data_IF_828630833357
#
_entry.id   IF_828630833357
#
_cell.length_a   1.000
_cell.length_b   1.000
_cell.length_c   1.000
_cell.angle_alpha   90.00
_cell.angle_beta   90.00
_cell.angle_gamma   90.00
#
_symmetry.space_group_name_H-M   'P 1'
#
loop_
_entity.id
_entity.type
_entity.pdbx_description
1 polymer ?
#
# COMPACT_ATOMS: atom_id res chain seq x y z
N UNK A 1 8.33 0.53 11.76
CA UNK A 1 6.75 0.51 11.08
C UNK A 1 6.54 1.31 10.64
N UNK A 2 5.64 1.22 9.40
CA UNK A 2 5.14 1.93 8.61
C UNK A 2 3.67 2.00 8.62
N UNK A 3 3.13 2.93 8.52
CA UNK A 3 1.57 3.34 8.34
C UNK A 3 1.59 4.72 7.40
N UNK A 4 2.27 5.18 6.76
CA UNK A 4 2.30 6.11 6.21
C UNK A 4 0.84 5.99 5.13
N UNK A 5 0.90 7.58 4.68
CA UNK A 5 -0.25 7.66 3.64
C UNK A 5 0.59 8.80 3.05
N UNK A 6 0.65 8.65 1.52
CA UNK A 6 1.26 10.03 0.60
C UNK A 6 0.40 10.85 0.23
N UNK A 7 -0.32 12.14 1.16
CA UNK A 7 -1.04 13.02 0.38
C UNK A 7 -2.14 13.57 1.29
N UNK A 8 -3.27 13.81 0.31
CA UNK A 8 -4.55 14.16 1.27
C UNK A 8 -5.21 12.94 0.93
N UNK A 9 -5.22 11.99 2.18
CA UNK A 9 -5.87 10.35 1.99
C UNK A 9 -7.20 10.64 1.53
N UNK A 10 -8.51 11.38 2.28
CA UNK A 10 -9.44 11.46 1.80
C UNK A 10 -9.87 11.68 0.36
N UNK A 11 -9.11 13.06 0.13
CA UNK A 11 -9.04 13.72 -1.74
C UNK A 11 -8.92 12.68 -2.51
N UNK A 12 -7.60 12.29 -2.14
CA UNK A 12 -6.89 11.53 -3.31
C UNK A 12 -7.73 10.26 -3.38
N UNK A 13 -8.09 9.61 -2.13
CA UNK A 13 -9.19 8.04 -2.25
C UNK A 13 -10.54 8.24 -2.52
N UNK A 14 -10.87 9.67 -2.64
CA UNK A 14 -11.95 9.55 -3.39
C UNK A 14 -11.57 9.83 -5.01
N UNK A 15 -10.91 10.92 -5.34
CA UNK A 15 -10.67 10.37 -6.72
C UNK A 15 -9.93 9.04 -7.04
N UNK A 16 -9.07 8.37 -6.68
CA UNK A 16 -9.03 7.03 -6.91
C UNK A 16 -10.19 6.33 -7.31
N UNK A 17 -11.43 6.77 -6.62
CA UNK A 17 -12.79 5.85 -6.89
C UNK A 17 -13.97 6.26 -7.91
N UNK A 18 -13.92 7.85 -8.06
CA UNK A 18 -14.50 8.27 -8.92
C UNK A 18 -14.20 8.36 -10.14
N UNK A 19 -12.90 8.80 -10.39
CA UNK A 19 -12.43 8.94 -11.76
C UNK A 19 -12.55 7.83 -12.58
N UNK A 20 -12.19 6.15 -12.32
CA UNK A 20 -12.53 5.05 -12.85
C UNK A 20 -14.03 4.94 -13.28
N UNK A 21 -14.89 5.23 -12.27
CA UNK A 21 -16.12 5.13 -12.34
C UNK A 21 -16.72 5.96 -13.05
N UNK A 22 -16.28 7.19 -13.63
CA UNK A 22 -16.45 7.85 -14.68
C UNK A 22 -16.53 7.40 -16.25
N UNK A 23 -15.38 6.80 -16.19
CA UNK A 23 -14.79 5.80 -17.02
C UNK A 23 -15.70 4.01 -17.23
N UNK A 24 -17.27 4.03 -16.72
CA UNK A 24 -17.81 2.83 -16.54
C UNK A 24 -17.24 1.63 -15.52
N UNK A 25 -16.03 2.12 -14.58
CA UNK A 25 -15.26 0.92 -14.26
C UNK A 25 -15.91 1.12 -12.55
N UNK A 26 -16.64 0.07 -11.63
CA UNK A 26 -17.02 -0.10 -10.40
C UNK A 26 -15.70 -0.96 -10.18
N UNK A 27 -15.73 -0.24 -8.91
CA UNK A 27 -14.44 -0.87 -8.08
C UNK A 27 -14.36 -0.98 -6.54
N UNK A 28 -14.12 -2.34 -6.00
CA UNK A 28 -14.49 -2.26 -4.75
C UNK A 28 -13.64 -1.24 -3.75
N UNK A 29 -13.31 -0.32 -2.79
CA UNK A 29 -13.11 1.01 -2.31
C UNK A 29 -11.62 1.41 -2.97
N UNK A 30 -11.38 1.44 -4.15
CA UNK A 30 -9.90 1.64 -4.79
C UNK A 30 -8.59 1.99 -3.97
N UNK A 31 -8.72 1.18 -2.47
CA UNK A 31 -7.88 1.26 -2.66
C UNK A 31 -6.77 0.04 -2.47
N UNK A 32 -7.20 -0.97 -2.83
CA UNK A 32 -5.70 -2.33 -2.73
C UNK A 32 -6.27 -2.77 -4.09
N UNK A 33 -7.08 -2.47 -4.97
CA UNK A 33 -6.99 -3.10 -6.28
C UNK A 33 -7.82 -2.63 -7.66
N UNK A 34 -7.84 -2.73 -8.41
CA UNK A 34 -8.28 -1.99 -10.06
C UNK A 34 -7.21 -0.50 -10.12
N UNK A 35 -7.85 0.26 -10.54
CA UNK A 35 -7.09 1.43 -11.34
C UNK A 35 -6.68 2.04 -10.37
N UNK A 36 -8.27 2.57 -9.46
CA UNK A 36 -7.46 3.66 -8.01
C UNK A 36 -6.67 2.85 -7.20
N UNK A 37 -6.38 1.46 -6.88
CA UNK A 37 -5.26 0.75 -6.10
C UNK A 37 -4.19 1.04 -6.62
N UNK A 38 -4.07 0.72 -8.09
CA UNK A 38 -2.80 1.15 -8.80
C UNK A 38 -2.11 2.47 -8.29
N UNK A 39 -2.92 3.53 -9.03
CA UNK A 39 -2.64 5.09 -9.07
C UNK A 39 -2.38 5.26 -6.93
N UNK A 40 -3.19 4.53 -5.70
CA UNK A 40 -2.46 4.58 -4.61
C UNK A 40 -1.44 3.94 -4.12
N UNK A 41 -1.10 2.61 -5.07
CA UNK A 41 0.64 2.31 -5.03
C UNK A 41 1.11 3.03 -5.47
N UNK A 42 1.08 4.01 -6.72
CA UNK A 42 2.22 4.54 -7.29
C UNK A 42 2.17 6.07 -6.11
N UNK A 43 1.93 6.37 -5.64
CA UNK A 43 1.99 7.69 -4.82
C UNK A 43 2.57 7.27 -3.80
N UNK A 44 2.60 6.07 -2.95
CA UNK A 44 2.98 5.39 -1.82
C UNK A 44 4.77 4.27 -2.00
N UNK A 45 4.73 3.95 -2.75
CA UNK A 45 5.57 3.09 -3.32
C UNK A 45 7.12 3.96 -3.17
N UNK A 46 7.25 5.44 -3.64
CA UNK A 46 8.54 6.00 -3.29
C UNK A 46 8.85 6.27 -2.48
N UNK A 47 7.95 7.09 -1.38
CA UNK A 47 8.14 7.44 -0.35
C UNK A 47 8.93 6.33 0.80
N UNK A 48 8.00 4.85 0.15
CA UNK A 48 8.12 4.25 1.19
C UNK A 48 9.35 3.16 0.57
N UNK A 49 9.94 2.85 -0.89
CA UNK A 49 10.99 2.29 -0.97
C UNK A 49 12.61 3.58 -0.63
N UNK A 50 12.57 5.06 -0.17
CA UNK A 50 13.22 5.60 0.59
C UNK A 50 13.44 4.76 1.36
N UNK A 51 12.45 5.06 2.08
CA UNK A 51 12.18 4.46 3.67
C UNK A 51 13.15 2.91 3.97
N UNK A 52 12.79 2.05 2.93
CA UNK A 52 13.72 0.50 2.89
C UNK A 52 15.06 1.06 2.69
N UNK A 53 15.61 1.69 1.55
CA UNK A 53 17.18 2.20 1.33
C UNK A 53 17.41 2.90 3.17
N UNK A 54 16.87 3.77 3.17
CA UNK A 54 17.60 4.28 4.67
C UNK A 54 17.81 3.11 5.55
N UNK A 55 16.50 2.53 6.21
CA UNK A 55 16.73 1.14 6.59
C UNK A 55 17.86 0.29 6.65
N UNK A 56 18.00 0.12 5.03
CA UNK A 56 19.28 -0.87 4.34
C UNK A 56 20.78 -0.16 4.55
N UNK A 57 20.84 1.11 5.36
CA UNK A 57 22.26 1.68 5.80
C UNK A 57 22.08 2.05 7.25
N UNK A 58 21.07 1.94 7.63
CA UNK A 58 20.79 2.61 9.15
C UNK A 58 20.44 1.13 10.18
N UNK A 59 19.73 0.22 9.60
CA UNK A 59 19.58 -1.07 10.41
C UNK A 59 18.89 -2.59 9.26
N UNK A 60 20.04 -2.48 8.76
CA UNK A 60 19.65 -3.80 7.40
C UNK A 60 18.95 -5.09 8.26
N UNK A 61 19.88 -5.44 9.64
CA UNK A 61 18.85 -6.46 10.25
C UNK A 61 17.61 -6.20 10.53
N UNK A 62 17.11 -4.94 10.70
CA UNK A 62 15.60 -4.72 11.15
C UNK A 62 14.22 -5.53 10.17
N UNK A 63 12.93 -5.23 11.02
CA UNK A 63 12.11 -6.12 10.04
C UNK A 63 11.08 -4.53 10.08
N UNK A 64 11.18 -4.59 8.37
CA UNK A 64 10.19 -3.67 8.09
C UNK A 64 8.37 -4.18 8.47
N UNK A 65 7.62 -3.68 9.19
CA UNK A 65 6.21 -3.77 9.61
C UNK A 65 5.58 -3.22 8.65
N UNK A 66 4.79 -3.49 7.72
CA UNK A 66 3.93 -2.75 7.11
C UNK A 66 2.45 -2.26 7.31
N UNK A 67 2.03 -1.48 7.53
CA UNK A 67 0.64 -1.78 7.60
C UNK A 67 0.00 -0.78 6.50
N UNK A 68 0.92 0.30 5.97
CA UNK A 68 0.07 0.93 4.95
C UNK A 68 -0.18 0.16 3.54
N UNK A 69 -1.58 0.93 3.13
CA UNK A 69 -2.00 0.12 1.83
C UNK A 69 -1.31 0.72 0.61
N UNK A 70 -1.46 0.18 -0.63
CA UNK A 70 -1.76 -1.17 -0.66
C UNK A 70 -0.54 -2.06 -0.47
N UNK A 71 -1.11 -2.88 0.96
CA UNK A 71 -0.12 -3.51 1.53
C UNK A 71 0.48 -4.64 1.28
N UNK A 72 -0.18 -5.56 0.16
CA UNK A 72 0.80 -6.63 -0.66
C UNK A 72 1.52 -6.11 -1.83
N UNK A 73 1.19 -4.85 -2.29
CA UNK A 73 2.26 -4.48 -3.55
C UNK A 73 3.44 -3.59 -3.25
N UNK A 74 3.42 -2.75 -1.89
CA UNK A 74 4.30 -2.37 -0.89
C UNK A 74 4.97 -3.57 -0.46
N UNK A 75 4.71 -4.62 0.03
CA UNK A 75 5.80 -5.51 0.65
C UNK A 75 6.10 -6.46 -0.30
N UNK A 76 5.64 -6.27 -1.90
CA UNK A 76 5.92 -7.02 -2.58
C UNK A 76 7.01 -6.51 -3.09
N UNK A 77 7.17 -4.78 -3.52
CA UNK A 77 7.89 -4.18 -3.93
C UNK A 77 9.57 -4.25 -3.28
N UNK A 78 9.13 -3.83 -1.98
CA UNK A 78 10.35 -3.67 -0.58
C UNK A 78 11.12 -5.63 -0.83
N UNK A 79 10.34 -6.86 -1.10
CA UNK A 79 11.07 -7.60 -1.31
C UNK A 79 11.74 -8.00 -2.90
N UNK A 80 11.08 -7.51 -3.54
CA UNK A 80 12.14 -7.32 -4.69
C UNK A 80 13.02 -6.49 -5.39
N UNK A 81 12.79 -5.33 -4.85
CA UNK A 81 13.58 -4.13 -4.88
C UNK A 81 14.76 -4.13 -3.66
N UNK A 82 14.82 -4.40 -2.43
CA UNK A 82 15.38 -4.05 -1.20
C UNK A 82 15.72 -5.15 -0.40
N UNK A 83 16.85 -5.13 0.51
CA UNK A 83 17.56 -5.95 0.92
C UNK A 83 16.70 -6.78 2.53
N UNK A 84 15.97 -5.72 2.82
CA UNK A 84 15.22 -5.47 4.11
C UNK A 84 13.76 -6.59 4.25
N UNK A 85 14.09 -7.04 5.16
CA UNK A 85 12.48 -8.10 5.63
C UNK A 85 11.33 -7.29 6.17
N UNK A 86 10.69 -7.61 4.88
CA UNK A 86 9.18 -7.01 5.25
C UNK A 86 7.90 -8.17 5.61
N UNK A 87 7.31 -7.45 6.47
CA UNK A 87 5.83 -8.15 6.83
C UNK A 87 5.21 -7.52 6.73
N UNK A 88 4.01 -7.67 6.58
CA UNK A 88 2.24 -6.85 6.01
C UNK A 88 1.70 -7.15 6.99
N UNK A 89 0.80 -6.35 8.03
CA UNK A 89 -0.41 -6.65 8.94
C UNK A 89 -1.60 -5.75 8.22
N UNK A 90 -2.52 -6.91 8.32
CA UNK A 90 -3.45 -6.29 8.37
C UNK A 90 -5.02 -6.63 9.20
N UNK A 91 -5.65 -6.34 9.38
CA UNK A 91 -7.41 -6.49 10.79
C UNK A 91 -7.88 -7.45 9.95
N UNK A 92 -8.30 -7.29 8.10
CA UNK A 92 -9.49 -7.08 8.14
C UNK A 92 -9.67 -9.44 7.68
N UNK A 93 -8.92 -10.04 7.97
CA UNK A 93 -9.12 -11.46 7.81
C UNK A 93 -10.54 -11.79 8.19
N UNK A 94 -10.89 -11.55 9.63
CA UNK A 94 -12.15 -11.79 10.26
C UNK A 94 -13.51 -11.18 9.48
N UNK A 95 -13.39 -10.13 9.02
CA UNK A 95 -14.01 -9.54 8.13
C UNK A 95 -14.89 -10.64 6.62
N UNK A 96 -13.16 -10.90 5.95
CA UNK A 96 -13.47 -11.56 5.28
C UNK A 96 -14.34 -12.68 5.66
N UNK A 97 -14.18 -13.62 6.38
CA UNK A 97 -14.99 -14.67 6.40
C UNK A 97 -16.43 -14.35 6.94
N UNK A 98 -16.83 -13.25 7.18
CA UNK A 98 -18.10 -12.68 6.91
C UNK A 98 -18.69 -12.54 5.82
N UNK A 99 -17.96 -12.49 4.48
CA UNK A 99 -18.45 -12.14 3.50
C UNK A 99 -17.90 -13.56 2.80
N UNK A 100 -18.14 -14.59 2.68
CA UNK A 100 -17.76 -16.04 2.89
C UNK A 100 -18.87 -17.28 3.04
#
# INVERSE_FOLDING_TARGET
VSAIEVGARENLWRQDWEIPLQCGLRQPYAENGGPGGFAHAARNLGPVMEIARDMEAACPDAWFINYTNPMTRICDAINRHSRIRAIGLCHQVYIGYCFV
#
